data_IF_915954769396
#
_entry.id   IF_915954769396
#
_cell.length_a   1.000
_cell.length_b   1.000
_cell.length_c   1.000
_cell.angle_alpha   90.00
_cell.angle_beta   90.00
_cell.angle_gamma   90.00
#
_symmetry.space_group_name_H-M   'P 1'
#
loop_
_entity.id
_entity.type
_entity.pdbx_description
1 polymer ?
#
# COMPACT_ATOMS: atom_id res chain seq x y z
N UNK A 1 -14.84 -7.53 -11.56
CA UNK A 1 -13.30 -8.40 -10.55
C UNK A 1 -13.20 -7.31 -9.63
N UNK A 2 -13.02 -8.29 -8.38
CA UNK A 2 -12.76 -6.98 -6.84
C UNK A 2 -11.48 -6.68 -7.27
N UNK A 3 -11.61 -5.17 -6.67
CA UNK A 3 -10.29 -4.68 -6.46
C UNK A 3 -9.32 -5.41 -5.43
N UNK A 4 -8.25 -5.88 -6.24
CA UNK A 4 -7.41 -6.71 -4.99
C UNK A 4 -7.28 -5.67 -4.05
N UNK A 5 -7.41 -5.71 -2.82
CA UNK A 5 -6.73 -4.22 -1.92
C UNK A 5 -5.44 -4.71 -1.37
N UNK A 6 -3.95 -4.29 -0.96
CA UNK A 6 -2.54 -4.68 -0.79
C UNK A 6 -2.95 -4.39 1.10
N UNK A 7 -2.95 -5.60 1.90
CA UNK A 7 -2.62 -4.93 3.49
C UNK A 7 -1.09 -4.91 3.85
N UNK A 8 -1.25 -3.84 4.23
CA UNK A 8 0.33 -3.50 4.98
C UNK A 8 0.26 -3.38 6.46
N UNK A 9 0.69 -4.29 7.15
CA UNK A 9 0.26 -4.42 9.04
C UNK A 9 1.73 -4.56 9.70
N UNK A 10 2.76 -4.44 8.55
CA UNK A 10 4.22 -5.00 9.47
C UNK A 10 4.44 -3.74 10.13
N UNK A 11 4.00 -2.55 10.12
CA UNK A 11 4.08 -1.46 11.10
C UNK A 11 2.98 -1.05 11.43
N UNK A 12 2.35 -1.46 13.04
CA UNK A 12 1.24 -1.40 14.06
C UNK A 12 0.29 0.13 13.29
N UNK A 13 0.96 1.20 13.84
CA UNK A 13 0.77 2.38 13.67
C UNK A 13 0.68 2.83 12.26
N UNK A 14 0.97 2.48 11.21
CA UNK A 14 1.15 2.59 9.59
C UNK A 14 0.44 1.50 9.20
N UNK A 15 -1.00 0.55 9.82
CA UNK A 15 -1.38 -0.58 9.09
C UNK A 15 -2.67 -0.19 8.14
N UNK A 16 -3.12 -0.62 7.32
CA UNK A 16 -4.44 -0.78 6.23
C UNK A 16 -4.41 -1.36 5.32
N UNK A 17 -4.81 -0.61 4.52
CA UNK A 17 -5.30 -1.04 3.10
C UNK A 17 -4.78 -0.49 2.05
N UNK A 18 -4.48 -0.81 0.72
CA UNK A 18 -4.40 0.08 -0.82
C UNK A 18 -5.16 -0.80 -1.91
N UNK A 19 -5.59 0.18 -2.00
CA UNK A 19 -6.29 -0.31 -3.89
C UNK A 19 -6.40 0.80 -4.54
N UNK A 20 -5.89 -0.25 -5.93
CA UNK A 20 -5.73 0.45 -6.87
C UNK A 20 -6.78 -0.09 -8.32
N UNK A 21 -7.04 0.56 -8.53
CA UNK A 21 -8.55 1.05 -9.66
C UNK A 21 -8.50 1.60 -10.86
N UNK A 22 -8.62 1.11 -11.99
CA UNK A 22 -8.54 1.58 -13.18
C UNK A 22 -9.60 2.25 -14.22
N UNK A 23 -9.91 3.45 -14.61
CA UNK A 23 -11.04 3.75 -15.04
C UNK A 23 -12.29 4.30 -14.03
N UNK A 24 -11.99 4.30 -13.02
CA UNK A 24 -13.17 5.73 -12.22
C UNK A 24 -13.36 6.44 -12.93
N UNK A 25 -12.45 7.65 -13.74
CA UNK A 25 -12.45 8.61 -14.17
C UNK A 25 -11.43 7.65 -15.67
N UNK A 26 -11.79 7.82 -17.00
CA UNK A 26 -10.81 7.18 -18.60
C UNK A 26 -9.83 7.69 -18.17
N UNK A 27 -9.02 6.94 -18.48
CA UNK A 27 -7.48 7.09 -18.84
C UNK A 27 -6.72 7.05 -17.17
N UNK A 28 -7.53 7.46 -16.04
CA UNK A 28 -6.71 7.30 -15.04
C UNK A 28 -7.44 6.09 -14.00
N UNK A 29 -5.94 6.33 -12.82
CA UNK A 29 -5.83 5.05 -12.02
C UNK A 29 -6.31 5.68 -10.35
N UNK A 30 -6.88 4.97 -9.96
CA UNK A 30 -7.04 6.14 -8.67
C UNK A 30 -6.44 4.98 -8.03
N UNK A 31 -6.15 5.51 -6.40
CA UNK A 31 -5.08 4.73 -5.38
C UNK A 31 -5.62 5.29 -4.03
N UNK A 32 -6.17 4.27 -3.58
CA UNK A 32 -7.10 4.45 -2.52
C UNK A 32 -6.70 3.98 -0.97
N UNK A 33 -6.37 4.49 0.02
CA UNK A 33 -5.44 4.06 1.67
C UNK A 33 -6.67 4.33 2.41
N UNK A 34 -6.53 3.21 2.90
CA UNK A 34 -7.51 3.19 4.40
C UNK A 34 -6.35 2.50 5.28
N UNK A 35 -6.27 3.85 6.25
CA UNK A 35 -5.94 3.64 7.46
C UNK A 35 -6.52 3.39 8.78
N UNK A 36 -5.54 2.21 8.93
CA UNK A 36 -7.05 1.15 10.32
C UNK A 36 -6.12 2.15 11.65
N UNK A 37 -6.91 1.75 12.69
CA UNK A 37 -6.59 2.16 14.22
C UNK A 37 -5.70 1.25 14.66
N UNK A 38 -4.75 1.85 14.95
CA UNK A 38 -3.39 1.03 15.80
C UNK A 38 -3.60 0.22 16.48
N UNK A 39 -4.83 0.15 17.23
CA UNK A 39 -5.38 -1.09 18.49
C UNK A 39 -6.01 -2.16 18.01
N UNK A 40 -6.25 -1.85 16.36
CA UNK A 40 -7.33 -2.70 15.92
C UNK A 40 -5.75 -4.38 15.11
N UNK A 41 -6.16 -5.00 15.03
CA UNK A 41 -5.01 -5.77 14.33
C UNK A 41 -5.77 -6.47 12.79
N UNK A 42 -5.40 -6.62 11.81
CA UNK A 42 -5.99 -6.76 10.81
C UNK A 42 -5.27 -7.92 9.96
N UNK A 43 -4.13 -8.66 11.12
CA UNK A 43 -3.70 -9.88 10.38
C UNK A 43 -4.44 -10.56 10.07
N UNK A 44 -4.65 -11.51 9.04
CA UNK A 44 -5.46 -12.45 7.98
C UNK A 44 -6.81 -12.00 8.12
N UNK A 45 -7.34 -10.52 7.70
CA UNK A 45 -8.29 -9.78 7.72
C UNK A 45 -7.89 -10.15 6.08
N UNK A 46 -9.26 -10.03 5.25
CA UNK A 46 -9.67 -9.91 4.21
C UNK A 46 -10.38 -8.52 4.02
N UNK A 47 -9.80 -7.76 3.14
CA UNK A 47 -10.20 -6.32 2.80
C UNK A 47 -11.54 -5.95 2.35
N UNK A 48 -12.67 -6.74 2.33
CA UNK A 48 -14.04 -6.64 2.35
C UNK A 48 -14.45 -7.05 3.27
N UNK A 49 -13.86 -7.71 4.58
CA UNK A 49 -14.62 -7.66 5.67
C UNK A 49 -15.32 -6.48 6.18
N UNK A 50 -16.28 -6.22 6.74
CA UNK A 50 -16.84 -4.96 7.09
C UNK A 50 -16.04 -4.25 8.45
N UNK A 51 -15.15 -3.82 8.21
CA UNK A 51 -14.78 -2.92 9.23
C UNK A 51 -15.96 -1.84 10.10
N UNK A 52 -15.41 -1.65 11.13
CA UNK A 52 -16.51 -0.81 11.43
C UNK A 52 -15.80 0.95 11.12
N UNK A 53 -16.43 1.69 11.00
CA UNK A 53 -16.66 3.31 10.54
C UNK A 53 -14.99 3.62 11.35
N UNK A 54 -15.60 3.48 13.04
CA UNK A 54 -14.38 4.17 13.98
C UNK A 54 -13.15 3.60 13.53
N UNK A 55 -12.88 2.49 12.95
CA UNK A 55 -11.71 1.38 12.99
C UNK A 55 -11.02 2.13 11.73
N UNK A 56 -11.48 2.95 10.67
CA UNK A 56 -10.52 4.09 9.72
C UNK A 56 -10.90 5.13 10.39
N UNK A 57 -9.31 5.61 10.39
CA UNK A 57 -8.47 6.80 10.71
C UNK A 57 -8.52 7.71 9.90
N UNK A 58 -7.83 7.86 8.70
CA UNK A 58 -7.72 8.31 7.31
C UNK A 58 -8.67 7.29 6.20
N UNK A 59 -9.28 7.94 5.35
CA UNK A 59 -8.93 8.09 4.15
C UNK A 59 -8.35 8.73 2.92
N UNK A 60 -7.39 8.32 2.22
CA UNK A 60 -7.08 9.35 1.01
C UNK A 60 -6.70 8.47 -0.41
N UNK A 61 -7.69 9.33 -1.25
CA UNK A 61 -7.79 9.03 -2.81
C UNK A 61 -7.04 9.59 -3.54
N UNK A 62 -6.21 9.36 -4.09
CA UNK A 62 -5.50 9.63 -5.04
C UNK A 62 -5.89 9.42 -6.70
N UNK A 63 -5.77 10.17 -7.29
CA UNK A 63 -5.99 9.83 -8.89
C UNK A 63 -5.29 10.37 -9.61
N UNK A 64 -4.17 9.62 -10.40
CA UNK A 64 -3.04 9.47 -11.69
C UNK A 64 -3.36 9.42 -12.77
N UNK A 65 -3.18 9.85 -13.63
CA UNK A 65 -3.17 9.91 -15.37
C UNK A 65 -2.18 8.69 -15.16
N UNK A 66 -2.12 7.90 -16.81
CA UNK A 66 -0.92 6.79 -17.30
C UNK A 66 0.53 7.41 -16.97
N UNK A 67 0.48 8.39 -17.42
CA UNK A 67 2.09 8.81 -17.18
C UNK A 67 2.59 9.08 -16.17
N UNK A 68 1.87 9.38 -15.04
CA UNK A 68 2.03 9.86 -13.28
C UNK A 68 2.06 8.48 -13.05
N UNK A 69 1.48 7.21 -13.29
CA UNK A 69 1.37 6.31 -12.74
C UNK A 69 2.70 5.08 -13.20
N UNK A 70 3.13 5.24 -14.62
CA UNK A 70 4.10 4.70 -14.83
C UNK A 70 5.37 5.50 -14.57
N UNK A 71 5.33 6.77 -13.81
CA UNK A 71 6.37 7.51 -12.99
C UNK A 71 5.93 7.11 -11.32
N UNK A 72 5.24 6.53 -11.07
CA UNK A 72 4.89 5.81 -9.77
C UNK A 72 5.62 4.76 -9.59
N UNK A 73 5.33 3.71 -10.85
CA UNK A 73 6.05 2.19 -11.14
C UNK A 73 7.47 2.58 -11.27
N UNK A 74 7.80 3.05 -11.68
CA UNK A 74 9.66 3.26 -11.78
C UNK A 74 10.24 3.63 -10.32
N UNK A 75 9.52 4.57 -9.66
CA UNK A 75 9.85 5.16 -8.52
C UNK A 75 10.16 3.83 -7.27
N UNK A 76 8.60 3.29 -7.38
CA UNK A 76 8.49 2.35 -6.29
C UNK A 76 9.86 1.22 -6.49
N UNK A 77 9.96 0.51 -8.07
CA UNK A 77 10.28 -0.38 -8.53
C UNK A 77 11.84 0.00 -8.12
N UNK A 78 12.45 1.18 -8.47
CA UNK A 78 13.83 1.96 -7.67
C UNK A 78 13.95 1.70 -6.16
N UNK A 79 12.42 2.06 -5.43
CA UNK A 79 13.11 1.86 -3.90
C UNK A 79 13.04 0.36 -3.46
N UNK A 80 11.83 -0.82 -3.85
CA UNK A 80 12.58 -1.97 -4.17
C UNK A 80 13.69 -2.33 -3.69
N UNK A 81 14.58 -2.08 -5.01
CA UNK A 81 15.82 -2.23 -5.60
C UNK A 81 16.69 -1.79 -4.42
N UNK A 82 16.90 -0.53 -3.48
CA UNK A 82 17.61 -0.13 -2.35
C UNK A 82 16.88 -0.82 -1.19
N UNK A 83 15.85 -1.11 -1.27
CA UNK A 83 15.66 -1.71 0.12
C UNK A 83 16.06 -3.27 0.54
N UNK A 84 16.34 -4.11 -0.93
CA UNK A 84 16.91 -5.42 -1.21
C UNK A 84 18.25 -5.48 -0.52
N UNK A 85 19.14 -4.66 -0.84
CA UNK A 85 20.01 -4.55 -0.56
C UNK A 85 21.24 -4.44 0.52
N UNK A 86 20.26 -4.24 2.06
CA UNK A 86 20.73 -3.75 2.89
C UNK A 86 21.18 -4.82 3.51
N UNK A 87 21.39 -6.45 3.70
CA UNK A 87 21.61 -7.34 3.99
C UNK A 87 22.91 -7.82 3.87
N UNK A 88 24.00 -7.41 3.50
CA UNK A 88 25.20 -8.11 3.23
C UNK A 88 25.84 -7.86 4.65
N UNK A 89 26.14 -9.38 5.65
CA UNK A 89 26.89 -8.42 6.76
C UNK A 89 28.74 -8.37 6.28
N UNK A 90 29.16 -7.49 6.70
CA UNK A 90 30.73 -6.82 6.26
C UNK A 90 31.54 -8.53 6.69
N UNK A 91 32.63 -8.92 5.65
CA UNK A 91 33.40 -10.01 5.70
C UNK A 91 33.91 -9.35 7.01
N UNK A 92 33.91 -10.56 7.80
CA UNK A 92 34.49 -11.04 8.80
C UNK A 92 35.47 -11.52 8.28
N UNK A 93 36.35 -10.79 7.67
CA UNK A 93 38.11 -11.14 7.64
C UNK A 93 38.74 -11.24 9.10
N UNK A 94 38.87 -12.92 9.56
CA UNK A 94 39.52 -12.97 10.51
C UNK A 94 40.14 -14.86 10.38
#
# INVERSE_FOLDING_TARGET
MGANKICFNDVRYRQGFLEVTANIHPGHINLETWQIHPDLDISGKQSDEVLADDSVTANTEIELNVEQAKALVASLEAAIARASVSERPADVDR
#
